data_IF_496041678035
#
_entry.id   IF_496041678035
#
_cell.length_a   1.000
_cell.length_b   1.000
_cell.length_c   1.000
_cell.angle_alpha   90.00
_cell.angle_beta   90.00
_cell.angle_gamma   90.00
#
_symmetry.space_group_name_H-M   'P 1'
#
loop_
_entity.id
_entity.type
_entity.pdbx_description
1 polymer ?
#
# COMPACT_ATOMS: atom_id res chain seq x y z
N UNK A 1 5.06 -20.62 -5.07
CA UNK A 1 4.26 -21.72 -4.19
C UNK A 1 5.10 -22.16 -3.57
N UNK A 2 6.27 -22.22 -3.55
CA UNK A 2 7.60 -22.73 -2.27
C UNK A 2 7.84 -22.00 -0.93
N UNK A 3 7.02 -20.89 -1.19
CA UNK A 3 7.15 -20.04 -0.05
C UNK A 3 5.99 -20.67 1.40
N UNK A 4 4.83 -21.20 1.00
CA UNK A 4 4.29 -21.25 2.00
C UNK A 4 4.56 -22.55 2.95
N UNK A 5 5.25 -23.53 2.48
CA UNK A 5 6.47 -24.43 2.58
C UNK A 5 7.49 -24.65 3.70
N UNK A 6 7.88 -23.76 3.16
CA UNK A 6 9.06 -23.32 4.17
C UNK A 6 8.27 -22.67 5.80
N UNK A 7 7.77 -21.35 5.99
CA UNK A 7 6.90 -21.50 6.76
C UNK A 7 6.43 -22.75 7.69
N UNK A 8 5.31 -23.34 7.01
CA UNK A 8 5.14 -24.51 7.54
C UNK A 8 6.45 -25.18 8.23
N UNK A 9 7.27 -25.85 7.92
CA UNK A 9 8.23 -25.98 8.16
C UNK A 9 9.13 -25.38 9.49
N UNK A 10 8.92 -24.36 9.82
CA UNK A 10 9.63 -23.69 10.90
C UNK A 10 8.82 -23.95 11.70
N UNK A 11 6.91 -23.72 11.70
CA UNK A 11 6.27 -23.72 12.68
C UNK A 11 6.09 -25.24 13.31
N UNK A 12 6.87 -26.36 12.31
CA UNK A 12 6.37 -27.16 12.88
C UNK A 12 7.82 -28.23 13.93
N UNK A 13 9.09 -27.32 13.53
CA UNK A 13 10.04 -27.15 14.33
C UNK A 13 9.59 -26.62 15.68
N UNK A 14 9.09 -25.51 16.06
CA UNK A 14 8.45 -24.95 17.27
C UNK A 14 7.92 -25.90 18.28
N UNK A 15 7.07 -26.85 17.32
CA UNK A 15 5.95 -27.12 18.30
C UNK A 15 6.87 -28.77 18.69
N UNK A 16 7.89 -29.60 17.91
CA UNK A 16 8.59 -30.49 18.41
C UNK A 16 9.74 -30.03 20.15
N UNK A 17 9.88 -28.95 20.10
CA UNK A 17 10.51 -28.44 20.98
C UNK A 17 9.83 -28.22 22.42
N UNK A 18 8.42 -28.34 22.18
CA UNK A 18 7.45 -28.41 23.63
C UNK A 18 6.12 -29.27 24.50
N UNK A 19 7.43 -30.65 23.87
CA UNK A 19 6.38 -31.84 24.62
C UNK A 19 7.45 -31.54 25.70
N UNK A 20 7.17 -30.61 27.09
CA UNK A 20 7.51 -31.51 28.08
C UNK A 20 6.59 -32.41 28.77
N UNK A 21 7.57 -34.26 28.40
CA UNK A 21 7.12 -35.18 29.28
C UNK A 21 8.50 -36.44 29.08
N UNK A 22 9.86 -36.07 29.06
CA UNK A 22 10.61 -37.32 29.07
C UNK A 22 11.73 -37.16 29.96
N UNK A 23 11.48 -36.21 30.79
CA UNK A 23 12.68 -36.30 32.30
C UNK A 23 12.16 -36.71 33.56
N UNK A 24 12.21 -38.24 33.78
CA UNK A 24 12.00 -39.20 34.57
C UNK A 24 12.21 -40.23 34.74
N UNK A 25 13.67 -40.12 34.75
CA UNK A 25 14.28 -41.78 34.78
C UNK A 25 15.68 -41.46 34.03
N UNK A 26 17.05 -41.66 35.21
CA UNK A 26 17.96 -41.67 35.15
C UNK A 26 18.87 -40.57 35.21
N UNK A 27 19.38 -40.07 36.08
CA UNK A 27 19.97 -39.06 36.67
C UNK A 27 21.56 -39.42 36.23
N UNK A 28 21.99 -38.65 34.85
CA UNK A 28 23.45 -38.80 34.77
C UNK A 28 24.01 -38.12 35.39
N UNK A 29 25.90 -39.46 35.54
CA UNK A 29 26.86 -39.27 36.38
C UNK A 29 27.43 -37.87 36.50
N UNK A 30 27.85 -37.29 37.62
CA UNK A 30 28.77 -35.70 37.53
C UNK A 30 29.65 -35.73 36.74
N UNK A 31 30.28 -36.42 36.05
CA UNK A 31 31.16 -36.69 34.59
C UNK A 31 30.26 -36.49 33.62
N UNK A 32 29.07 -37.51 33.05
CA UNK A 32 28.29 -37.31 31.90
C UNK A 32 27.17 -35.51 32.02
N UNK A 33 27.41 -34.88 33.58
CA UNK A 33 26.80 -33.37 33.36
C UNK A 33 27.95 -32.72 32.76
N UNK A 34 29.55 -32.74 33.29
CA UNK A 34 30.20 -32.11 32.91
C UNK A 34 30.79 -32.08 31.08
N UNK A 35 30.73 -33.47 30.82
CA UNK A 35 31.12 -33.77 29.41
C UNK A 35 29.89 -32.67 28.75
N UNK A 36 28.28 -32.91 28.95
CA UNK A 36 27.67 -32.34 28.23
C UNK A 36 27.32 -30.74 28.62
N UNK A 37 27.43 -30.18 29.15
CA UNK A 37 28.21 -28.67 29.25
C UNK A 37 29.51 -28.22 28.70
N UNK A 38 30.26 -28.86 29.02
CA UNK A 38 31.70 -28.93 28.00
C UNK A 38 30.92 -29.09 26.42
N UNK A 39 30.48 -29.89 26.09
CA UNK A 39 29.65 -29.98 24.70
C UNK A 39 28.88 -28.26 24.74
N UNK A 40 27.52 -28.48 25.29
CA UNK A 40 26.93 -27.26 25.02
C UNK A 40 27.59 -25.89 25.17
N UNK A 41 28.92 -25.73 25.75
CA UNK A 41 29.96 -24.53 25.69
C UNK A 41 30.58 -24.35 24.57
N UNK A 42 31.41 -25.92 24.21
CA UNK A 42 31.56 -25.30 22.78
C UNK A 42 30.44 -25.32 21.51
N UNK A 43 29.45 -25.94 21.37
CA UNK A 43 28.98 -25.31 20.16
C UNK A 43 28.00 -23.97 20.30
N UNK A 44 28.00 -23.33 21.30
CA UNK A 44 27.52 -22.17 21.96
C UNK A 44 29.03 -21.19 21.75
N UNK A 45 30.04 -21.73 21.55
CA UNK A 45 31.28 -20.62 21.18
C UNK A 45 31.38 -20.96 19.51
N UNK A 46 31.55 -22.14 18.92
CA UNK A 46 31.68 -22.10 17.67
C UNK A 46 29.78 -21.59 16.88
N UNK A 47 28.80 -21.18 17.78
CA UNK A 47 27.82 -20.51 16.85
C UNK A 47 27.79 -19.03 16.91
N UNK A 48 28.75 -18.53 17.96
CA UNK A 48 28.75 -17.19 18.20
C UNK A 48 30.32 -16.64 17.67
N UNK A 49 30.84 -18.03 17.15
CA UNK A 49 31.99 -17.24 15.93
C UNK A 49 31.63 -17.54 14.45
N UNK A 50 30.78 -18.82 14.32
CA UNK A 50 30.00 -19.23 13.19
C UNK A 50 29.27 -17.96 12.61
N UNK A 51 28.17 -17.01 14.04
CA UNK A 51 27.41 -15.88 13.17
C UNK A 51 28.35 -14.75 13.15
N UNK A 52 29.91 -14.48 13.97
CA UNK A 52 30.79 -13.58 13.54
C UNK A 52 31.43 -13.58 12.15
N UNK A 53 31.46 -14.94 11.77
CA UNK A 53 32.18 -15.21 9.81
C UNK A 53 31.11 -15.05 9.33
N UNK A 54 29.44 -14.99 9.42
CA UNK A 54 29.24 -15.02 8.60
C UNK A 54 28.75 -13.80 8.43
N UNK A 55 29.15 -12.38 9.35
CA UNK A 55 28.78 -11.15 9.18
C UNK A 55 30.23 -10.72 8.36
N UNK A 56 29.77 -11.53 7.44
CA UNK A 56 30.60 -11.14 5.88
C UNK A 56 29.66 -9.50 5.66
N UNK A 57 30.63 -8.47 5.21
CA UNK A 57 30.04 -7.32 4.84
C UNK A 57 28.98 -7.81 3.82
N UNK A 58 27.64 -7.63 4.27
CA UNK A 58 26.69 -8.01 3.60
C UNK A 58 26.61 -6.84 2.36
N UNK A 59 26.86 -7.34 0.91
CA UNK A 59 26.81 -6.52 -0.14
C UNK A 59 25.88 -5.68 0.38
N UNK A 60 26.00 -4.74 -0.19
CA UNK A 60 25.03 -3.32 0.43
C UNK A 60 23.85 -3.49 -0.12
N UNK A 61 22.80 -4.09 0.71
CA UNK A 61 21.28 -4.70 0.12
C UNK A 61 20.83 -3.92 -0.72
N UNK A 62 20.49 -5.11 -1.60
CA UNK A 62 19.88 -3.97 -2.96
C UNK A 62 19.10 -3.55 -2.63
N UNK A 63 18.87 -2.10 -3.68
CA UNK A 63 18.08 -1.24 -3.31
C UNK A 63 15.91 -1.95 -2.98
N UNK A 64 16.07 -2.91 -3.89
CA UNK A 64 15.22 -3.77 -4.01
C UNK A 64 14.29 -4.73 -2.33
N UNK A 65 15.41 -4.90 -1.55
CA UNK A 65 15.41 -5.08 -0.62
C UNK A 65 14.12 -4.05 0.63
N UNK A 66 15.15 -3.38 0.07
CA UNK A 66 14.86 -1.64 0.91
C UNK A 66 13.05 -1.60 0.84
N UNK A 67 12.66 -1.70 -0.65
CA UNK A 67 11.56 -1.45 -1.17
C UNK A 67 10.58 -2.62 -0.59
N UNK A 68 10.85 -3.94 -0.60
CA UNK A 68 10.09 -5.10 -0.26
C UNK A 68 9.69 -4.95 1.13
N UNK A 69 10.74 -4.71 2.24
CA UNK A 69 10.89 -4.13 3.15
C UNK A 69 9.73 -2.80 3.91
N UNK A 70 9.35 -2.40 3.29
CA UNK A 70 9.21 -1.19 2.74
C UNK A 70 7.26 -1.45 3.05
N UNK A 71 7.21 -2.10 1.80
CA UNK A 71 5.80 -2.43 1.52
C UNK A 71 5.18 -3.56 2.56
N UNK A 72 6.30 -4.39 3.23
CA UNK A 72 5.77 -5.34 4.47
C UNK A 72 5.28 -4.25 5.72
N UNK A 73 6.08 -3.40 6.01
CA UNK A 73 5.46 -2.64 7.24
C UNK A 73 4.50 -1.65 6.75
N UNK A 74 4.41 -1.35 5.21
CA UNK A 74 2.91 -0.88 5.07
C UNK A 74 1.65 -1.49 5.21
N UNK A 75 1.76 -2.52 4.76
CA UNK A 75 0.87 -4.06 4.14
C UNK A 75 0.51 -3.73 6.12
N UNK A 76 1.64 -3.74 6.99
CA UNK A 76 1.25 -4.00 9.03
C UNK A 76 0.51 -2.90 9.54
N UNK A 77 0.44 -1.96 8.79
CA UNK A 77 0.28 -0.54 9.37
C UNK A 77 1.00 0.21 10.16
N UNK A 78 2.09 -0.24 10.02
CA UNK A 78 3.50 0.53 10.24
C UNK A 78 4.42 1.48 9.62
N UNK A 79 3.36 2.65 9.01
CA UNK A 79 3.62 3.85 7.93
C UNK A 79 4.88 4.14 7.95
N UNK A 80 4.90 4.93 9.49
CA UNK A 80 6.50 5.14 10.08
C UNK A 80 7.83 4.37 9.79
N UNK A 81 7.58 3.26 9.68
CA UNK A 81 8.65 2.03 9.35
C UNK A 81 8.75 2.32 8.29
N UNK A 82 7.73 1.85 7.17
CA UNK A 82 7.48 1.98 5.83
C UNK A 82 8.56 3.27 5.32
N UNK A 83 8.23 4.31 5.86
CA UNK A 83 8.88 5.71 5.63
C UNK A 83 10.45 5.53 5.35
N UNK A 84 10.99 4.92 6.78
CA UNK A 84 12.28 5.00 6.59
C UNK A 84 12.97 3.64 6.01
N UNK A 85 12.15 2.60 5.09
CA UNK A 85 13.00 1.88 4.51
C UNK A 85 12.63 2.69 3.07
N UNK A 86 11.74 2.94 2.45
CA UNK A 86 11.65 3.56 1.55
C UNK A 86 12.54 5.06 1.56
N UNK A 87 12.73 5.58 2.31
CA UNK A 87 13.79 7.08 2.17
C UNK A 87 15.20 5.84 1.79
N UNK A 88 15.74 4.73 2.78
CA UNK A 88 16.99 4.02 2.82
C UNK A 88 16.67 3.71 1.32
N UNK A 89 15.81 2.91 0.69
CA UNK A 89 15.82 2.73 -0.66
C UNK A 89 16.21 4.37 -1.92
N UNK A 90 15.43 5.23 -1.40
CA UNK A 90 16.05 6.14 -2.14
C UNK A 90 16.98 7.11 -1.93
N UNK A 91 18.27 6.36 -0.66
CA UNK A 91 19.22 7.09 -0.50
C UNK A 91 20.31 6.37 -1.31
N UNK A 92 20.33 5.03 -1.09
CA UNK A 92 20.98 3.91 -1.81
C UNK A 92 20.60 3.57 -3.07
N UNK A 93 19.88 4.21 -4.21
CA UNK A 93 19.55 3.59 -5.57
C UNK A 93 19.75 4.92 -6.55
N UNK A 94 20.40 4.70 -7.48
CA UNK A 94 20.54 6.08 -8.27
C UNK A 94 19.15 6.82 -8.42
N UNK A 95 19.09 8.06 -8.74
CA UNK A 95 18.15 9.08 -8.75
C UNK A 95 17.10 8.64 -10.06
N UNK A 96 17.45 8.00 -11.05
CA UNK A 96 16.84 8.05 -12.15
C UNK A 96 15.98 6.41 -12.18
N UNK A 97 16.64 5.17 -11.16
CA UNK A 97 16.06 3.77 -11.20
C UNK A 97 14.85 3.35 -11.29
N UNK A 98 14.63 2.68 -11.21
CA UNK A 98 12.96 2.10 -11.14
C UNK A 98 12.92 2.21 -9.82
N UNK A 99 13.93 1.48 -8.93
CA UNK A 99 13.74 1.60 -7.46
C UNK A 99 13.56 2.73 -7.14
N UNK A 100 14.11 3.95 -7.05
CA UNK A 100 13.82 5.23 -6.64
C UNK A 100 12.25 5.59 -6.60
N UNK A 101 12.20 5.48 -8.12
CA UNK A 101 10.34 5.56 -8.44
C UNK A 101 9.52 5.02 -7.68
N UNK A 102 9.94 3.42 -7.62
CA UNK A 102 8.94 2.63 -6.83
C UNK A 102 9.27 3.00 -5.21
N UNK A 103 10.10 3.90 -4.63
CA UNK A 103 10.37 4.12 -3.06
C UNK A 103 9.39 5.49 -3.07
N UNK A 104 9.46 6.37 -3.84
CA UNK A 104 8.67 7.49 -4.27
C UNK A 104 7.01 7.18 -4.51
N UNK A 105 6.49 6.32 -4.54
CA UNK A 105 5.21 5.61 -4.79
C UNK A 105 5.04 5.63 -3.18
N UNK A 106 5.85 4.63 -2.85
CA UNK A 106 5.57 3.72 -1.54
C UNK A 106 5.86 4.87 -0.33
N UNK A 107 6.56 6.37 -0.49
CA UNK A 107 6.11 7.08 0.44
C UNK A 107 4.82 7.79 0.40
N UNK A 108 4.68 7.88 -1.26
CA UNK A 108 3.36 8.37 -1.64
C UNK A 108 2.18 7.78 -1.26
N UNK A 109 1.90 6.88 -0.87
CA UNK A 109 1.29 5.44 -0.33
C UNK A 109 0.98 6.01 1.25
N UNK A 110 2.55 5.76 1.89
CA UNK A 110 2.26 5.80 3.59
C UNK A 110 2.25 7.16 4.03
N UNK A 111 2.22 8.51 3.45
CA UNK A 111 1.36 9.62 4.14
C UNK A 111 0.08 9.93 3.32
N UNK A 112 -0.37 8.70 2.44
CA UNK A 112 -1.65 8.97 2.08
C UNK A 112 -2.84 8.36 3.50
N UNK A 113 -2.41 7.22 3.46
CA UNK A 113 -2.52 6.53 4.71
C UNK A 113 -2.28 6.85 6.53
N UNK A 114 -1.23 7.61 6.42
CA UNK A 114 -1.23 8.63 7.69
C UNK A 114 -2.21 9.62 7.54
N UNK A 115 -2.19 10.23 6.68
CA UNK A 115 -3.29 11.40 7.19
C UNK A 115 -4.48 10.75 6.87
N UNK A 116 -5.12 9.61 6.41
CA UNK A 116 -6.59 8.90 6.78
C UNK A 116 -6.63 8.56 8.21
N UNK A 117 -5.22 8.15 8.84
CA UNK A 117 -5.13 7.60 10.25
C UNK A 117 -5.46 8.41 11.00
N UNK A 118 -4.91 10.32 11.03
CA UNK A 118 -5.09 11.12 11.85
C UNK A 118 -6.95 11.93 11.48
N UNK A 119 -6.90 12.56 13.02
CA UNK A 119 -8.06 13.83 12.42
C UNK A 119 -7.79 14.91 11.53
N UNK A 120 -8.65 15.01 11.28
CA UNK A 120 -8.52 16.22 9.60
C UNK A 120 -7.48 17.77 9.89
N UNK A 121 -7.59 18.29 11.20
CA UNK A 121 -6.67 18.76 11.13
C UNK A 121 -5.38 19.17 11.07
N UNK A 122 -4.62 18.07 11.62
CA UNK A 122 -3.00 17.38 11.48
C UNK A 122 -2.94 16.27 10.26
N UNK A 123 -3.77 16.52 8.89
CA UNK A 123 -3.24 15.94 8.13
C UNK A 123 -3.13 16.76 6.87
N UNK A 124 -3.37 17.67 7.28
CA UNK A 124 -2.44 18.61 5.79
C UNK A 124 -1.32 18.16 5.24
N UNK A 125 -0.21 18.37 6.25
CA UNK A 125 1.28 18.18 5.92
C UNK A 125 1.60 16.80 5.36
N UNK A 126 0.81 15.57 5.61
CA UNK A 126 0.94 14.24 5.05
C UNK A 126 0.33 14.40 3.58
N UNK A 127 -0.76 14.76 3.53
CA UNK A 127 -0.88 15.07 2.36
C UNK A 127 -0.55 15.55 1.14
N UNK A 128 0.13 16.91 1.46
CA UNK A 128 1.07 17.61 0.94
C UNK A 128 2.49 16.98 0.65
N UNK A 129 2.55 15.94 1.57
CA UNK A 129 4.05 15.75 1.62
C UNK A 129 3.94 14.19 0.59
N UNK A 130 2.59 13.15 0.71
CA UNK A 130 2.34 12.23 -0.52
C UNK A 130 2.48 13.30 -1.56
N UNK A 131 1.49 14.33 -2.00
CA UNK A 131 1.79 14.85 -3.36
C UNK A 131 3.47 15.68 -3.53
N UNK A 132 3.96 15.84 -2.90
CA UNK A 132 5.19 16.26 -3.63
C UNK A 132 6.19 14.61 -3.93
N UNK A 133 6.51 13.72 -3.27
CA UNK A 133 6.84 12.88 -3.51
C UNK A 133 6.26 11.82 -4.74
N UNK A 134 4.65 12.09 -4.97
CA UNK A 134 4.05 11.48 -6.09
C UNK A 134 4.18 12.13 -7.50
N UNK A 135 4.47 13.66 -7.13
CA UNK A 135 4.73 14.21 -8.48
C UNK A 135 6.20 14.12 -8.82
N UNK A 136 7.15 13.92 -7.99
CA UNK A 136 8.46 13.69 -8.42
C UNK A 136 8.68 11.96 -9.10
N UNK A 137 8.02 11.19 -8.57
CA UNK A 137 7.43 9.84 -8.87
C UNK A 137 7.33 10.14 -10.83
N UNK A 138 6.38 10.79 -10.54
CA UNK A 138 5.55 10.99 -11.70
C UNK A 138 6.31 11.48 -13.27
N UNK A 139 7.12 12.47 -12.88
CA UNK A 139 8.05 13.20 -13.61
C UNK A 139 9.18 11.89 -13.43
N UNK A 140 9.74 11.06 -12.43
CA UNK A 140 10.52 10.35 -12.97
C UNK A 140 10.31 9.06 -14.09
N UNK A 141 9.02 8.71 -13.91
CA UNK A 141 8.52 7.39 -14.74
C UNK A 141 8.44 8.35 -16.19
N UNK A 142 8.19 9.38 -16.24
CA UNK A 142 8.24 9.88 -17.78
C UNK A 142 9.37 10.04 -18.43
N UNK A 143 10.57 10.23 -17.50
CA UNK A 143 12.02 9.93 -17.99
C UNK A 143 12.68 8.57 -18.28
N UNK A 144 12.19 7.03 -17.57
CA UNK A 144 12.19 6.19 -17.38
C UNK A 144 12.32 5.65 -18.59
N UNK A 145 13.43 5.04 -19.54
CA UNK A 145 13.58 4.29 -20.38
C UNK A 145 13.15 3.21 -20.51
N UNK A 146 11.82 2.37 -20.87
CA UNK A 146 11.76 1.11 -20.62
C UNK A 146 12.60 0.26 -20.90
N UNK A 147 12.99 0.37 -22.53
CA UNK A 147 13.73 0.14 -23.21
C UNK A 147 15.18 -0.81 -22.73
N UNK A 148 15.29 0.32 -21.51
CA UNK A 148 16.76 -0.17 -21.24
C UNK A 148 16.41 -0.57 -19.30
N UNK A 149 15.74 -0.95 -19.49
CA UNK A 149 15.34 -1.70 -17.41
C UNK A 149 15.19 -3.03 -18.00
N UNK A 150 16.03 -3.54 -17.23
CA UNK A 150 16.20 -5.33 -17.43
C UNK A 150 14.45 -5.85 -17.08
N UNK A 151 14.11 -7.05 -17.98
CA UNK A 151 13.10 -8.09 -17.98
C UNK A 151 11.95 -8.40 -16.63
N UNK A 152 13.45 -8.57 -15.70
CA UNK A 152 12.91 -8.93 -14.46
C UNK A 152 12.39 -7.66 -13.59
N UNK A 153 12.70 -6.33 -14.33
CA UNK A 153 11.55 -4.95 -13.21
C UNK A 153 10.70 -4.66 -14.17
N UNK A 154 10.67 -4.55 -15.17
CA UNK A 154 9.12 -4.59 -16.42
C UNK A 154 8.15 -4.78 -15.46
N UNK A 155 7.61 -6.03 -14.69
CA UNK A 155 6.45 -6.18 -14.05
C UNK A 155 6.78 -5.19 -12.93
N UNK A 156 7.32 -4.79 -12.31
CA UNK A 156 7.47 -4.30 -10.94
C UNK A 156 7.51 -2.58 -11.60
N UNK A 157 8.09 -2.41 -12.75
CA UNK A 157 7.51 -0.82 -13.11
C UNK A 157 6.40 -0.52 -13.33
N UNK A 158 5.55 -1.85 -14.35
CA UNK A 158 3.92 -1.74 -14.29
C UNK A 158 2.89 -1.26 -13.15
N UNK A 159 3.38 -2.59 -12.21
CA UNK A 159 3.01 -2.14 -11.02
C UNK A 159 2.82 -1.03 -9.97
N UNK A 160 4.35 -0.48 -10.45
CA UNK A 160 4.39 0.57 -9.61
C UNK A 160 3.75 1.86 -10.52
N UNK A 161 3.82 2.04 -11.65
CA UNK A 161 3.03 3.24 -12.37
C UNK A 161 1.54 3.33 -12.10
N UNK A 162 0.49 1.75 -11.77
CA UNK A 162 -0.96 1.35 -12.05
C UNK A 162 -0.40 2.03 -10.26
N UNK A 163 0.08 1.49 -9.28
CA UNK A 163 0.21 2.10 -7.89
C UNK A 163 0.53 3.59 -7.52
N UNK A 164 0.86 4.52 -8.87
CA UNK A 164 1.41 5.89 -8.74
C UNK A 164 -0.30 6.52 -9.17
N UNK A 165 -0.64 5.97 -10.17
CA UNK A 165 -1.93 6.86 -10.80
C UNK A 165 -2.82 6.34 -9.56
N UNK A 166 -3.09 5.38 -8.95
CA UNK A 166 -4.22 5.22 -7.63
C UNK A 166 -3.78 6.10 -6.84
N UNK A 167 -2.48 6.61 -6.19
CA UNK A 167 -2.12 7.31 -5.32
C UNK A 167 -2.25 8.73 -5.78
N UNK A 168 -1.89 9.02 -7.08
CA UNK A 168 -1.91 10.42 -7.39
C UNK A 168 -3.83 10.77 -7.20
N UNK A 169 -4.25 9.68 -7.81
CA UNK A 169 -5.92 10.08 -8.01
C UNK A 169 -6.74 10.65 -6.25
N UNK A 170 -6.05 9.27 -5.38
CA UNK A 170 -6.85 9.23 -4.15
C UNK A 170 -6.27 11.19 -3.46
N UNK A 171 -5.06 11.13 -3.56
CA UNK A 171 -4.49 12.44 -2.78
C UNK A 171 -4.57 13.46 -3.47
N UNK A 172 -5.47 13.80 -4.76
CA UNK A 172 -5.75 15.02 -5.30
C UNK A 172 -7.12 15.03 -5.08
N UNK A 173 -7.80 13.90 -4.93
CA UNK A 173 -9.54 14.17 -4.38
C UNK A 173 -9.72 14.50 -3.08
N UNK A 174 -8.44 13.87 -2.35
CA UNK A 174 -8.52 14.17 -0.82
C UNK A 174 -8.18 15.51 -0.15
N UNK A 175 -6.80 15.78 -1.56
CA UNK A 175 -6.27 17.59 -1.00
C UNK A 175 -7.50 18.24 -1.28
N UNK A 176 -8.15 18.05 -2.55
CA UNK A 176 -9.55 18.98 -3.04
C UNK A 176 -10.67 19.01 -1.53
N UNK A 177 -11.13 18.21 -1.15
CA UNK A 177 -11.59 17.63 -0.18
C UNK A 177 -11.45 18.70 1.25
N UNK A 178 -9.69 18.71 1.37
CA UNK A 178 -9.17 19.19 2.53
C UNK A 178 -9.26 20.86 2.09
N UNK A 179 -8.79 21.06 1.30
CA UNK A 179 -8.99 22.14 0.64
C UNK A 179 -10.38 23.36 0.63
N UNK A 180 -11.53 22.80 0.23
CA UNK A 180 -12.98 22.65 0.14
C UNK A 180 -13.34 23.00 1.60
N UNK A 181 -13.06 21.96 3.14
CA UNK A 181 -13.30 22.19 3.86
C UNK A 181 -12.96 23.18 4.88
N UNK A 182 -11.84 23.40 4.82
CA UNK A 182 -11.19 24.81 5.12
C UNK A 182 -11.90 25.85 4.98
N UNK A 183 -12.84 26.52 4.56
CA UNK A 183 -13.86 27.77 4.47
C UNK A 183 -13.98 29.48 4.01
N UNK A 184 -12.31 29.09 3.63
CA UNK A 184 -12.00 30.51 2.66
C UNK A 184 -12.46 30.12 1.15
N UNK A 185 -13.53 30.32 0.75
CA UNK A 185 -13.77 29.80 -0.34
C UNK A 185 -12.96 31.73 -1.12
N UNK A 186 -12.21 31.84 -1.84
CA UNK A 186 -11.18 32.48 -2.86
C UNK A 186 -11.67 31.77 -3.98
N UNK A 187 -11.78 32.81 -5.14
CA UNK A 187 -11.69 32.45 -6.49
C UNK A 187 -10.70 31.52 -6.29
N UNK A 188 -9.77 32.51 -6.17
CA UNK A 188 -8.30 31.43 -6.68
C UNK A 188 -8.55 29.94 -5.70
N UNK A 189 -8.92 29.79 -4.53
CA UNK A 189 -8.98 28.10 -4.10
C UNK A 189 -10.02 27.63 -4.73
N UNK A 190 -11.13 27.79 -5.42
CA UNK A 190 -12.32 27.36 -5.81
C UNK A 190 -11.70 26.77 -7.37
N UNK A 191 -10.69 27.45 -7.61
CA UNK A 191 -9.95 27.25 -8.98
C UNK A 191 -9.14 26.08 -9.13
N UNK A 192 -8.59 26.00 -7.95
CA UNK A 192 -7.17 24.85 -7.22
C UNK A 192 -7.91 23.74 -6.94
N UNK A 193 -9.08 23.94 -6.19
CA UNK A 193 -10.45 22.84 -5.85
C UNK A 193 -10.87 21.75 -7.12
N UNK A 194 -10.80 22.60 -8.03
CA UNK A 194 -11.34 22.27 -9.13
C UNK A 194 -10.05 21.62 -9.62
N UNK A 195 -9.03 22.21 -10.25
CA UNK A 195 -8.08 21.57 -11.14
C UNK A 195 -8.02 20.04 -9.99
N UNK A 196 -7.47 20.24 -9.00
CA UNK A 196 -7.37 18.55 -8.44
C UNK A 196 -8.21 17.76 -8.41
N UNK A 197 -9.65 18.10 -8.68
CA UNK A 197 -10.59 17.35 -9.05
C UNK A 197 -10.41 16.61 -10.10
N UNK A 198 -10.07 17.64 -11.32
CA UNK A 198 -10.10 17.16 -12.74
C UNK A 198 -8.60 16.00 -12.83
N UNK A 199 -7.70 16.66 -12.04
CA UNK A 199 -6.43 16.20 -11.87
C UNK A 199 -6.50 14.34 -11.40
N UNK A 200 -7.69 14.52 -10.44
CA UNK A 200 -8.10 13.24 -9.85
C UNK A 200 -8.62 11.72 -10.77
N UNK A 201 -9.43 12.77 -11.60
CA UNK A 201 -10.21 11.97 -12.88
C UNK A 201 -9.35 11.73 -13.53
N UNK A 202 -8.30 12.43 -14.64
CA UNK A 202 -7.43 12.12 -15.20
C UNK A 202 -6.52 10.86 -14.52
N UNK A 203 -6.00 11.01 -13.49
CA UNK A 203 -5.19 9.90 -12.81
C UNK A 203 -5.82 8.39 -12.77
N UNK A 204 -7.00 8.26 -12.49
CA UNK A 204 -8.13 7.67 -12.67
C UNK A 204 -7.95 6.40 -13.48
N UNK A 205 -8.29 7.35 -14.65
CA UNK A 205 -8.84 7.03 -15.92
C UNK A 205 -7.92 6.43 -17.18
N UNK A 206 -6.21 6.27 -16.06
CA UNK A 206 -4.58 5.64 -16.20
C UNK A 206 -4.90 4.21 -15.73
N UNK A 207 -5.88 3.72 -15.17
CA UNK A 207 -5.73 2.73 -14.36
C UNK A 207 -6.80 1.66 -15.24
N UNK A 208 -6.29 0.30 -15.80
CA UNK A 208 -6.85 -0.39 -16.10
C UNK A 208 -8.19 -1.49 -15.28
N UNK A 209 -9.09 -2.22 -15.58
CA UNK A 209 -10.01 -2.69 -14.97
C UNK A 209 -9.85 -3.65 -13.50
N UNK A 210 -8.41 -3.88 -14.17
CA UNK A 210 -8.10 -5.36 -13.10
C UNK A 210 -7.10 -4.71 -12.24
N UNK A 211 -6.93 -3.74 -11.73
CA UNK A 211 -6.19 -2.73 -10.88
C UNK A 211 -6.69 -3.76 -9.68
N UNK A 212 -5.57 -3.97 -8.81
CA UNK A 212 -5.84 -4.50 -7.19
C UNK A 212 -4.32 -3.97 -6.59
N UNK A 213 -4.89 -3.04 -5.82
CA UNK A 213 -3.35 -2.63 -4.98
C UNK A 213 -2.85 -3.62 -3.92
N UNK A 214 -2.11 -4.10 -4.51
CA UNK A 214 -1.45 -5.34 -3.59
C UNK A 214 -1.15 -5.75 -2.03
N UNK A 215 -0.88 -4.20 -1.78
CA UNK A 215 -0.24 -4.29 -0.30
C UNK A 215 -1.57 -3.61 1.07
N UNK A 216 -2.53 -3.31 -0.19
CA UNK A 216 -3.86 -3.25 0.85
C UNK A 216 -5.18 -3.85 0.32
N UNK A 217 -5.88 -5.10 0.72
CA UNK A 217 -6.80 -6.10 -0.03
C UNK A 217 -8.23 -5.52 -0.46
N UNK A 218 -8.29 -3.94 0.22
CA UNK A 218 -9.61 -3.49 0.37
C UNK A 218 -9.54 -2.31 -0.54
N UNK A 219 -8.48 -2.00 -1.08
CA UNK A 219 -8.31 -1.10 -2.53
C UNK A 219 -8.07 -1.41 -3.34
N UNK A 220 -9.33 -1.83 -4.02
CA UNK A 220 -9.87 -2.35 -6.05
C UNK A 220 -10.21 -1.06 -6.74
N UNK A 221 -10.49 -2.07 -7.66
CA UNK A 221 -10.95 -0.67 -9.04
C UNK A 221 -12.12 -0.39 -8.64
N UNK A 222 -13.04 -1.03 -8.29
CA UNK A 222 -14.34 -0.16 -7.96
C UNK A 222 -14.33 0.77 -6.93
N UNK A 223 -13.68 1.05 -5.61
CA UNK A 223 -12.82 1.85 -5.16
C UNK A 223 -12.72 2.98 -5.66
N UNK A 224 -11.25 3.26 -6.82
CA UNK A 224 -11.91 4.14 -8.25
C UNK A 224 -12.38 4.49 -8.89
N UNK A 225 -13.40 3.62 -9.37
CA UNK A 225 -15.12 3.95 -9.99
C UNK A 225 -16.00 4.90 -9.35
N UNK A 226 -15.86 4.40 -7.63
CA UNK A 226 -16.21 5.37 -6.56
C UNK A 226 -15.68 6.25 -6.30
N UNK A 227 -14.92 6.66 -6.56
CA UNK A 227 -13.85 8.34 -6.15
C UNK A 227 -14.18 9.08 -7.39
N UNK A 228 -13.86 8.27 -8.62
CA UNK A 228 -13.84 8.80 -9.83
C UNK A 228 -15.79 9.62 -10.11
N UNK A 229 -16.48 8.51 -9.82
CA UNK A 229 -18.30 9.52 -9.76
C UNK A 229 -18.31 9.99 -8.69
N UNK A 230 -17.49 9.90 -8.01
CA UNK A 230 -17.80 11.32 -6.78
C UNK A 230 -17.42 13.04 -7.39
N UNK A 231 -15.89 12.69 -7.77
CA UNK A 231 -15.04 13.64 -8.27
C UNK A 231 -15.66 13.96 -9.82
N UNK A 232 -16.38 13.64 -10.47
CA UNK A 232 -17.21 13.69 -12.07
C UNK A 232 -18.49 14.54 -11.33
N UNK A 233 -18.85 14.52 -10.14
CA UNK A 233 -20.48 15.08 -9.63
C UNK A 233 -20.04 16.25 -9.02
N UNK A 234 -18.92 15.98 -8.66
CA UNK A 234 -18.63 17.40 -7.52
C UNK A 234 -18.28 18.60 -8.94
N UNK A 235 -17.64 18.50 -9.57
CA UNK A 235 -17.63 18.36 -11.48
C UNK A 235 -18.54 19.25 -12.30
N UNK A 236 -20.23 18.35 -11.52
CA UNK A 236 -20.92 19.09 -12.35
C UNK A 236 -21.17 18.00 -13.65
N UNK A 237 -20.33 17.02 -14.05
CA UNK A 237 -19.98 16.18 -15.25
C UNK A 237 -20.55 14.86 -14.93
N UNK A 238 -22.31 15.06 -15.04
CA UNK A 238 -23.45 14.23 -14.75
C UNK A 238 -23.18 12.83 -15.67
N UNK A 239 -23.18 13.04 -17.01
CA UNK A 239 -22.99 12.19 -17.60
C UNK A 239 -22.07 10.68 -17.78
N UNK A 240 -20.71 11.79 -17.43
CA UNK A 240 -19.09 10.53 -16.95
C UNK A 240 -19.43 10.59 -15.91
N UNK A 241 -20.26 10.57 -14.59
CA UNK A 241 -20.59 10.12 -13.58
C UNK A 241 -21.78 8.76 -13.37
N UNK A 242 -22.33 8.92 -14.10
CA UNK A 242 -22.92 7.68 -14.58
C UNK A 242 -22.53 6.61 -15.14
N UNK A 243 -21.57 6.81 -16.58
CA UNK A 243 -21.16 6.08 -17.11
C UNK A 243 -19.74 5.31 -16.11
N UNK A 244 -19.43 5.82 -15.26
CA UNK A 244 -17.99 5.74 -14.13
C UNK A 244 -19.01 4.63 -13.16
N UNK A 245 -20.20 5.28 -12.55
CA UNK A 245 -21.20 3.88 -11.68
C UNK A 245 -21.19 2.78 -12.19
N UNK A 246 -21.71 2.86 -13.60
CA UNK A 246 -22.52 1.71 -14.08
C UNK A 246 -21.48 0.87 -14.53
N UNK A 247 -19.78 1.45 -14.37
CA UNK A 247 -18.77 0.03 -14.30
C UNK A 247 -18.63 -1.08 -13.06
N UNK A 248 -18.91 -0.17 -12.05
CA UNK A 248 -18.74 -1.14 -11.23
C UNK A 248 -19.61 -2.35 -10.90
N UNK A 249 -18.26 -3.07 -10.18
CA UNK A 249 -18.83 -4.36 -10.41
C UNK A 249 -19.20 -5.01 -8.91
N UNK A 250 -20.44 -4.92 -8.71
CA UNK A 250 -21.39 -4.96 -7.52
C UNK A 250 -21.36 -6.53 -7.11
N UNK A 251 -20.81 -7.29 -7.94
CA UNK A 251 -20.60 -8.82 -7.30
C UNK A 251 -19.16 -9.07 -6.15
N UNK A 252 -18.55 -7.87 -6.52
CA UNK A 252 -17.09 -7.74 -5.86
C UNK A 252 -17.55 -6.95 -4.27
N UNK A 253 -18.35 -6.30 -4.34
CA UNK A 253 -18.46 -5.59 -2.54
C UNK A 253 -19.05 -6.72 -2.02
N UNK A 254 -18.20 -6.47 -0.69
CA UNK A 254 -18.57 -7.25 0.63
C UNK A 254 -19.87 -7.29 1.25
N UNK A 255 -20.76 -6.14 0.78
CA UNK A 255 -22.47 -5.67 1.13
C UNK A 255 -23.04 -6.10 0.40
N UNK A 256 -24.67 -6.05 0.83
CA UNK A 256 -25.66 -6.00 -0.31
C UNK A 256 -26.43 -4.57 -1.39
N UNK A 257 -26.23 -3.89 -1.72
CA UNK A 257 -26.76 -3.21 -2.63
C UNK A 257 -28.12 -3.29 -3.38
N UNK A 258 -29.33 -2.16 -3.33
CA UNK A 258 -30.12 -2.36 -3.97
C UNK A 258 -30.00 -2.64 -5.68
N UNK A 259 -30.52 -3.70 -5.40
CA UNK A 259 -31.06 -4.19 -7.48
C UNK A 259 -31.54 -3.07 -8.16
N UNK A 260 -31.91 -1.71 -7.56
CA UNK A 260 -32.38 -0.59 -8.59
C UNK A 260 -30.88 -0.58 -8.80
N UNK A 261 -29.56 0.08 -8.01
CA UNK A 261 -28.50 0.55 -8.23
C UNK A 261 -27.44 -0.87 -8.85
N UNK A 262 -27.73 -2.21 -9.01
CA UNK A 262 -27.52 -2.99 -9.82
C UNK A 262 -28.09 -3.13 -11.62
N UNK A 263 -29.01 -2.44 -11.73
CA UNK A 263 -29.55 -2.80 -12.89
C UNK A 263 -29.06 -1.56 -13.71
N UNK A 264 -28.23 -0.57 -13.02
CA UNK A 264 -27.69 0.54 -14.18
C UNK A 264 -28.79 2.19 -13.25
N UNK A 265 -27.86 3.34 -12.94
CA UNK A 265 -28.31 4.27 -12.40
C UNK A 265 -28.17 5.20 -13.81
N UNK A 266 -29.65 6.31 -13.43
CA UNK A 266 -29.64 7.74 -14.53
C UNK A 266 -29.54 8.73 -13.40
N UNK A 267 -29.78 9.96 -13.72
CA UNK A 267 -29.62 10.95 -13.09
C UNK A 267 -30.02 11.12 -11.73
N UNK A 268 -31.47 10.59 -11.34
CA UNK A 268 -32.51 10.15 -10.41
C UNK A 268 -31.70 9.70 -9.15
N UNK A 269 -31.35 8.83 -9.32
CA UNK A 269 -31.15 7.33 -8.54
C UNK A 269 -29.72 7.41 -8.26
N UNK A 270 -28.66 7.85 -9.27
CA UNK A 270 -27.30 7.91 -9.11
C UNK A 270 -26.62 8.30 -7.95
N UNK A 271 -26.87 9.30 -7.11
CA UNK A 271 -26.57 9.95 -6.03
C UNK A 271 -27.26 9.10 -4.51
N UNK A 272 -28.40 8.69 -4.77
CA UNK A 272 -28.71 7.72 -3.78
C UNK A 272 -27.93 6.41 -3.77
N UNK A 273 -28.01 5.99 -4.94
CA UNK A 273 -26.58 4.28 -5.06
C UNK A 273 -25.09 5.23 -4.95
N UNK A 274 -24.61 5.70 -5.06
CA UNK A 274 -23.35 6.29 -4.91
C UNK A 274 -23.09 6.51 -3.25
N UNK A 275 -24.27 6.83 -2.06
CA UNK A 275 -24.20 7.12 -1.24
C UNK A 275 -24.04 5.78 -0.58
N UNK A 276 -25.16 4.53 -1.42
CA UNK A 276 -24.88 3.30 -0.32
C UNK A 276 -23.79 2.80 -0.61
N UNK A 277 -22.92 2.62 -2.13
CA UNK A 277 -21.72 2.17 -2.14
C UNK A 277 -20.69 2.79 -1.54
N UNK A 278 -20.69 3.98 -1.44
CA UNK A 278 -19.70 4.65 -0.81
C UNK A 278 -19.74 4.59 1.26
N UNK A 279 -20.77 3.72 1.18
CA UNK A 279 -20.85 3.92 2.70
C UNK A 279 -21.33 2.34 3.67
N UNK A 280 -20.61 1.67 2.28
CA UNK A 280 -21.19 0.04 2.72
C UNK A 280 -22.82 -0.48 2.99
N UNK A 281 -23.36 0.39 1.74
CA UNK A 281 -24.65 -0.35 2.33
C UNK A 281 -25.41 0.68 3.19
N UNK A 282 -24.94 1.33 3.51
CA UNK A 282 -26.08 2.44 4.45
C UNK A 282 -25.58 3.78 3.89
N UNK A 283 -26.48 4.77 3.75
CA UNK A 283 -26.68 5.79 3.15
C UNK A 283 -27.25 6.64 4.80
N UNK A 284 -26.04 7.79 5.28
CA UNK A 284 -26.26 8.39 6.57
C UNK A 284 -27.45 9.72 6.48
N UNK A 285 -27.77 9.72 4.83
CA UNK A 285 -28.98 10.67 4.85
C UNK A 285 -30.20 10.46 4.51
N UNK A 286 -30.49 8.93 5.27
CA UNK A 286 -31.75 8.31 5.08
C UNK A 286 -32.69 8.26 2.88
N UNK A 287 -33.52 7.01 3.54
CA UNK A 287 -33.64 6.66 1.97
C UNK A 287 -34.45 7.33 1.71
#
# INVERSE_FOLDING_TARGET
MEWKESIWKIRKLRNLFCERSFWTENLPSENDVIKMINRIVYISILMVWGCNFLIEKSAPLDGDFYIQDGWLAFSSSRYEEADKHFNTAIETNDSGSVFHFLSLVGLGWSNIYKAQAIEETSSNGYVKNAGENLNVANNLMLNINIEEITLDLHGDYHIGRSHLFAALALQRSYYAKQLAANGVISETISNTVRTLYEESVEFSEQLENDFVFQHDVNLRFNDILVLRTENYLILGNFEEAILSFNQIDFDQLDFEVNEECKQGVDSSTLVKCLCLVSHNGTCPFGD
#
